data_IF_377569259782
#
_entry.id   IF_377569259782
#
_cell.length_a   1.000
_cell.length_b   1.000
_cell.length_c   1.000
_cell.angle_alpha   90.00
_cell.angle_beta   90.00
_cell.angle_gamma   90.00
#
_symmetry.space_group_name_H-M   'P 1'
#
loop_
_entity.id
_entity.type
_entity.pdbx_description
1 polymer ?
#
# COMPACT_ATOMS: atom_id res chain seq x y z
N UNK A 1 -24.34 11.72 3.44
CA UNK A 1 -24.63 11.43 5.09
C UNK A 1 -24.79 9.74 5.10
N UNK A 2 -23.80 9.11 5.46
CA UNK A 2 -23.31 7.81 5.25
C UNK A 2 -24.48 6.91 6.60
N UNK A 3 -25.33 6.26 5.92
CA UNK A 3 -26.29 6.07 7.75
C UNK A 3 -25.26 5.04 8.12
N UNK A 4 -24.85 5.08 9.54
CA UNK A 4 -24.48 4.15 10.13
C UNK A 4 -25.64 3.97 11.08
N UNK A 5 -25.81 2.28 10.10
CA UNK A 5 -26.16 1.29 11.45
C UNK A 5 -25.85 1.24 12.65
N UNK A 6 -26.23 1.81 13.55
CA UNK A 6 -26.66 1.57 14.86
C UNK A 6 -26.71 0.74 15.60
N UNK A 7 -26.67 -0.93 14.36
CA UNK A 7 -26.95 -2.00 15.26
C UNK A 7 -26.42 -2.49 15.95
N UNK A 8 -25.86 -2.92 17.45
CA UNK A 8 -25.05 -3.03 17.83
C UNK A 8 -24.25 -4.72 17.90
N UNK A 9 -24.98 -5.42 16.64
CA UNK A 9 -24.69 -6.93 16.45
C UNK A 9 -23.11 -6.60 15.76
N UNK A 10 -22.95 -5.85 15.09
CA UNK A 10 -21.99 -5.35 13.85
C UNK A 10 -20.83 -4.61 14.60
N UNK A 11 -20.19 -4.00 15.93
CA UNK A 11 -19.42 -3.41 16.31
C UNK A 11 -18.55 -4.17 16.27
N UNK A 12 -18.59 -5.80 16.45
CA UNK A 12 -17.32 -6.87 17.21
C UNK A 12 -16.70 -6.81 15.55
N UNK A 13 -17.83 -6.75 14.26
CA UNK A 13 -17.71 -6.96 12.91
C UNK A 13 -16.88 -5.76 12.02
N UNK A 14 -17.10 -4.46 13.17
CA UNK A 14 -16.34 -3.08 12.66
C UNK A 14 -15.15 -3.19 13.01
N UNK A 15 -14.62 -3.64 14.43
CA UNK A 15 -13.43 -3.54 15.01
C UNK A 15 -12.90 -4.34 14.41
N UNK A 16 -13.08 -5.78 14.12
CA UNK A 16 -12.57 -6.46 13.44
C UNK A 16 -11.66 -5.91 12.28
N UNK A 17 -12.47 -5.16 11.81
CA UNK A 17 -12.51 -4.53 9.82
C UNK A 17 -11.10 -4.03 9.89
N UNK A 18 -11.75 -2.78 11.16
CA UNK A 18 -10.94 -1.80 11.59
C UNK A 18 -9.33 -1.83 12.00
N UNK A 19 -9.18 -3.02 12.64
CA UNK A 19 -7.80 -3.92 12.95
C UNK A 19 -7.09 -4.63 12.13
N UNK A 20 -7.70 -5.32 11.10
CA UNK A 20 -7.21 -5.61 9.95
C UNK A 20 -6.77 -4.36 9.08
N UNK A 21 -7.27 -3.61 8.68
CA UNK A 21 -6.70 -2.71 7.76
C UNK A 21 -5.78 -1.86 8.34
N UNK A 22 -5.64 -1.23 9.76
CA UNK A 22 -4.56 -1.06 9.95
C UNK A 22 -3.66 -2.37 9.87
N UNK A 23 -3.60 -3.52 10.02
CA UNK A 23 -2.28 -4.44 10.01
C UNK A 23 -1.94 -4.22 8.72
N UNK A 24 -2.79 -4.33 7.66
CA UNK A 24 -2.77 -3.93 6.32
C UNK A 24 -1.47 -2.96 5.52
N UNK A 25 -2.14 -2.40 6.84
CA UNK A 25 -1.19 -0.65 6.15
C UNK A 25 0.00 -0.91 6.87
N UNK A 26 0.35 -1.48 8.35
CA UNK A 26 1.48 -2.01 8.81
C UNK A 26 2.41 -2.53 8.50
N UNK A 27 1.54 -3.73 7.82
CA UNK A 27 2.71 -5.01 6.97
C UNK A 27 2.80 -4.64 5.40
N UNK A 28 1.91 -3.82 4.97
CA UNK A 28 2.85 -3.45 3.76
C UNK A 28 3.48 -2.14 3.57
N UNK A 29 3.37 -1.27 5.08
CA UNK A 29 4.86 -0.22 4.87
C UNK A 29 6.35 -0.97 5.35
N UNK A 30 6.13 -2.51 6.40
CA UNK A 30 7.11 -2.95 6.75
C UNK A 30 7.51 -3.85 5.57
N UNK A 31 7.18 -4.30 4.56
CA UNK A 31 7.47 -4.95 3.21
C UNK A 31 8.22 -3.55 3.09
N UNK A 32 7.78 -2.20 2.35
CA UNK A 32 7.90 -1.50 1.54
C UNK A 32 9.39 -0.90 2.27
N UNK A 33 9.53 -1.07 3.47
CA UNK A 33 10.82 -0.32 4.19
C UNK A 33 12.31 -1.29 3.93
N UNK A 34 11.92 -2.60 4.14
CA UNK A 34 12.27 -3.78 4.20
C UNK A 34 12.76 -3.64 2.73
N UNK A 35 12.52 -3.69 1.67
CA UNK A 35 12.99 -3.38 0.37
C UNK A 35 13.34 -1.56 0.08
N UNK A 36 13.24 -0.90 0.26
CA UNK A 36 14.10 0.29 0.39
C UNK A 36 15.15 -0.01 0.59
N UNK A 37 15.52 -0.98 1.46
CA UNK A 37 16.40 -1.01 2.27
C UNK A 37 17.71 -1.38 1.35
N UNK A 38 16.92 -2.99 0.99
CA UNK A 38 17.89 -3.35 -0.45
C UNK A 38 17.98 -2.87 -1.40
N UNK A 39 16.74 -1.93 -1.99
CA UNK A 39 16.86 -1.13 -3.04
C UNK A 39 17.98 -0.21 -3.72
N UNK A 40 18.42 0.50 -2.18
CA UNK A 40 19.49 1.47 -2.23
C UNK A 40 21.09 0.50 -2.98
N UNK A 41 20.97 -0.81 -2.42
CA UNK A 41 22.69 -1.52 -2.80
C UNK A 41 22.27 -1.74 -4.03
N UNK A 42 21.04 -2.05 -4.32
CA UNK A 42 21.01 -2.80 -5.39
C UNK A 42 20.65 -1.67 -6.97
N UNK A 43 20.81 -0.22 -6.41
CA UNK A 43 20.97 0.48 -7.40
C UNK A 43 22.76 1.14 -7.40
N UNK A 44 23.47 0.97 -7.05
CA UNK A 44 24.60 1.19 -6.59
C UNK A 44 25.40 0.16 -7.27
N UNK A 45 24.96 -0.87 -7.29
CA UNK A 45 25.80 -2.03 -8.26
C UNK A 45 25.24 -2.32 -9.43
N UNK A 46 23.83 -1.95 -9.62
CA UNK A 46 23.07 -2.40 -10.96
C UNK A 46 23.35 -1.10 -12.01
N UNK A 47 23.25 0.19 -11.39
CA UNK A 47 23.45 1.70 -11.94
C UNK A 47 24.94 1.66 -12.59
N UNK A 48 25.89 1.09 -11.58
CA UNK A 48 27.10 0.59 -12.45
C UNK A 48 27.57 -0.09 -13.03
N UNK A 49 26.70 -1.05 -13.83
CA UNK A 49 26.90 -2.14 -14.68
C UNK A 49 25.37 -1.91 -15.89
N UNK A 50 26.18 -3.22 -16.74
CA UNK A 50 25.49 -2.73 -18.49
C UNK A 50 23.14 -3.51 -17.85
N UNK A 51 22.33 -2.48 -18.25
CA UNK A 51 21.57 -2.71 -18.08
C UNK A 51 20.82 -3.86 -19.11
N UNK A 52 20.15 -4.54 -18.41
CA UNK A 52 19.32 -5.40 -18.76
C UNK A 52 17.84 -4.62 -18.28
N UNK A 53 17.25 -5.15 -19.89
CA UNK A 53 15.68 -4.63 -20.07
C UNK A 53 15.11 -5.76 -18.66
N UNK A 54 15.80 -6.84 -18.97
CA UNK A 54 14.57 -7.57 -17.77
C UNK A 54 14.68 -7.22 -16.37
N UNK A 55 15.80 -6.58 -15.69
CA UNK A 55 15.64 -5.57 -14.50
C UNK A 55 15.00 -4.43 -14.41
N UNK A 56 14.66 -3.88 -15.73
CA UNK A 56 13.95 -2.62 -15.87
C UNK A 56 12.09 -3.40 -15.68
N UNK A 57 12.00 -4.72 -16.44
CA UNK A 57 10.76 -5.33 -16.29
C UNK A 57 10.14 -5.69 -14.95
N UNK A 58 11.38 -6.01 -13.80
CA UNK A 58 11.29 -6.40 -12.73
C UNK A 58 11.16 -5.46 -11.61
N UNK A 59 11.60 -4.08 -12.00
CA UNK A 59 11.28 -3.32 -11.22
C UNK A 59 9.93 -2.85 -11.16
N UNK A 60 9.12 -2.53 -12.79
CA UNK A 60 8.05 -2.19 -13.19
C UNK A 60 6.85 -2.87 -12.66
N UNK A 61 7.00 -4.40 -12.56
CA UNK A 61 6.00 -5.48 -12.15
C UNK A 61 6.42 -4.86 -9.91
N UNK A 62 7.28 -4.87 -9.80
CA UNK A 62 7.58 -4.60 -8.31
C UNK A 62 6.69 -3.20 -7.43
N UNK A 63 7.50 -1.85 -8.44
CA UNK A 63 6.66 -0.90 -8.47
C UNK A 63 5.46 -0.52 -8.42
N UNK A 64 4.57 -1.32 -9.78
CA UNK A 64 3.18 -1.34 -10.08
C UNK A 64 2.95 -2.08 -8.88
N UNK A 65 2.86 -3.28 -8.62
CA UNK A 65 2.05 -3.31 -7.15
C UNK A 65 2.11 -3.08 -5.80
N UNK A 66 3.13 -2.55 -5.64
CA UNK A 66 2.90 -1.98 -4.54
C UNK A 66 2.14 -0.24 -5.00
N UNK A 67 2.40 0.28 -5.79
CA UNK A 67 1.61 1.74 -6.24
C UNK A 67 0.16 0.96 -6.16
N UNK A 68 0.20 -0.16 -6.83
CA UNK A 68 -1.50 -0.49 -6.63
C UNK A 68 -1.93 -0.69 -5.29
N UNK A 69 -1.95 -1.52 -4.46
CA UNK A 69 -1.91 -1.72 -3.14
C UNK A 69 -2.12 0.14 -2.66
N UNK A 70 -1.22 0.59 -2.78
CA UNK A 70 -1.30 2.07 -2.09
C UNK A 70 -2.61 2.89 -2.19
N UNK A 71 -2.91 2.75 -3.64
CA UNK A 71 -3.83 3.36 -4.77
C UNK A 71 -5.39 2.68 -4.23
N UNK A 72 -5.31 1.04 -3.84
CA UNK A 72 -6.32 0.25 -4.10
C UNK A 72 -6.93 0.67 -2.46
N UNK A 73 -5.73 0.75 -1.16
CA UNK A 73 -6.27 1.67 0.11
C UNK A 73 -6.66 2.94 -0.19
N UNK A 74 -5.95 3.92 -0.89
CA UNK A 74 -6.64 5.35 -0.97
C UNK A 74 -8.11 5.09 -1.09
N UNK A 75 -8.18 4.06 -2.56
CA UNK A 75 -9.79 4.03 -2.97
C UNK A 75 -10.76 3.43 -1.85
N UNK A 76 -10.10 2.55 -1.21
CA UNK A 76 -11.20 2.22 -0.31
C UNK A 76 -11.03 2.75 1.45
N UNK A 77 -10.40 3.51 1.60
CA UNK A 77 -10.33 5.03 2.50
C UNK A 77 -11.52 5.59 1.98
N UNK A 78 -12.42 5.98 2.78
CA UNK A 78 -13.52 6.85 2.64
C UNK A 78 -12.29 8.18 3.03
N UNK A 79 -11.48 8.86 2.17
CA UNK A 79 -11.26 10.10 2.05
C UNK A 79 -12.27 11.14 2.44
N UNK A 80 -12.70 12.13 3.49
CA UNK A 80 -13.46 13.06 3.07
C UNK A 80 -12.70 13.90 1.78
N UNK A 81 -13.25 13.96 0.57
CA UNK A 81 -13.16 14.88 -0.42
C UNK A 81 -13.79 16.12 -0.67
N UNK A 82 -14.41 16.12 0.84
CA UNK A 82 -15.29 16.98 1.07
C UNK A 82 -15.33 18.59 1.10
N UNK A 83 -13.63 18.63 0.82
CA UNK A 83 -13.13 19.86 1.26
C UNK A 83 -11.79 20.86 0.23
N UNK A 84 -12.63 20.15 -1.14
CA UNK A 84 -12.20 20.59 -2.47
C UNK A 84 -13.50 21.12 -3.01
N UNK A 85 -14.25 22.48 -2.93
CA UNK A 85 -15.13 22.99 -3.57
C UNK A 85 -16.14 23.53 -2.76
#
# INVERSE_FOLDING_TARGET
>A
MTYVSDDPLWWPAIDAFRLISYFVVASSTAVVYDWAFTFGQEIELIWSQRWSIMTFLYLGVRYLGVLYSVVNILWNLPLPTTDIG
#
